data_IF_331300671151
#
_entry.id   IF_331300671151
#
_cell.length_a   1.000
_cell.length_b   1.000
_cell.length_c   1.000
_cell.angle_alpha   90.00
_cell.angle_beta   90.00
_cell.angle_gamma   90.00
#
_symmetry.space_group_name_H-M   'P 1'
#
loop_
_entity.id
_entity.type
_entity.pdbx_description
1 polymer ?
#
# COMPACT_ATOMS: atom_id res chain seq x y z
N UNK A 1 13.91 -5.22 -14.51
CA UNK A 1 15.13 -4.98 -13.65
C UNK A 1 15.61 -4.09 -13.92
N UNK A 2 14.70 -2.88 -13.16
CA UNK A 2 14.19 -1.49 -13.81
C UNK A 2 15.50 -0.55 -13.49
N UNK A 3 15.17 0.23 -13.93
CA UNK A 3 15.82 2.01 -13.94
C UNK A 3 15.36 2.78 -12.70
N UNK A 4 14.08 2.08 -11.86
CA UNK A 4 13.88 2.63 -10.28
C UNK A 4 14.77 3.08 -9.46
N UNK A 5 15.99 2.18 -9.72
CA UNK A 5 16.51 1.72 -8.44
C UNK A 5 17.79 2.87 -8.25
N UNK A 6 17.96 3.84 -9.85
CA UNK A 6 18.68 4.76 -9.57
C UNK A 6 18.72 5.98 -9.44
N UNK A 7 17.30 6.32 -8.71
CA UNK A 7 17.09 7.81 -7.79
C UNK A 7 17.01 8.25 -6.69
N UNK A 8 17.91 6.95 -6.04
CA UNK A 8 19.33 6.89 -4.99
C UNK A 8 20.17 8.26 -5.08
N UNK A 9 19.97 9.71 -5.51
CA UNK A 9 20.19 10.40 -5.66
C UNK A 9 20.65 10.81 -4.05
N UNK A 10 21.91 11.53 -3.64
CA UNK A 10 22.37 11.74 -2.11
C UNK A 10 21.53 12.94 -1.76
N UNK A 11 20.33 13.30 -2.52
CA UNK A 11 19.47 14.36 -1.21
C UNK A 11 18.21 13.62 -1.62
N UNK A 12 17.67 12.62 -1.40
CA UNK A 12 16.54 12.38 -1.04
C UNK A 12 16.03 11.82 -0.03
N UNK A 13 14.97 12.30 0.94
CA UNK A 13 14.45 11.57 2.44
C UNK A 13 13.61 10.27 1.98
N UNK A 14 13.97 9.93 3.18
CA UNK A 14 12.82 8.59 3.23
C UNK A 14 12.39 8.45 4.67
N UNK A 15 10.88 8.27 4.59
CA UNK A 15 10.12 8.20 5.32
C UNK A 15 9.42 6.35 5.19
N UNK A 16 8.76 6.46 6.10
CA UNK A 16 8.33 4.73 6.24
C UNK A 16 7.07 5.00 7.15
N UNK A 17 5.79 4.88 6.53
CA UNK A 17 4.61 4.33 7.23
C UNK A 17 4.29 3.09 8.00
N UNK A 18 4.33 3.25 8.88
CA UNK A 18 4.30 1.85 9.16
C UNK A 18 3.14 0.87 9.41
N UNK A 19 3.16 -0.17 9.71
CA UNK A 19 1.96 -0.91 9.77
C UNK A 19 0.95 -0.68 11.49
N UNK A 20 0.10 -0.78 11.35
CA UNK A 20 -0.69 -0.56 12.64
C UNK A 20 -1.00 -2.18 12.83
N UNK A 21 -0.67 -2.64 14.61
CA UNK A 21 -1.03 -4.00 14.98
C UNK A 21 -2.04 -3.48 15.50
N UNK A 22 -2.44 -2.59 16.44
CA UNK A 22 -3.49 -1.95 17.17
C UNK A 22 -5.03 -2.82 17.51
N UNK A 23 -5.29 -3.34 16.22
CA UNK A 23 -6.39 -3.77 15.68
C UNK A 23 -6.00 -5.25 15.58
N UNK A 24 -4.85 -6.25 15.64
CA UNK A 24 -4.75 -7.60 15.43
C UNK A 24 -3.43 -7.60 14.41
N UNK A 25 -3.67 -8.43 13.43
CA UNK A 25 -2.56 -9.02 12.30
C UNK A 25 -3.14 -8.63 10.94
N UNK A 26 -4.47 -7.67 10.36
CA UNK A 26 -5.10 -6.93 9.50
C UNK A 26 -4.14 -6.38 8.87
N UNK A 27 -3.87 -6.11 7.53
CA UNK A 27 -3.31 -5.16 6.64
C UNK A 27 -3.74 -3.77 7.04
N UNK A 28 -3.03 -2.95 7.90
CA UNK A 28 -3.14 -1.54 8.34
C UNK A 28 -2.41 -0.55 8.21
N UNK A 29 -2.19 0.47 7.72
CA UNK A 29 -1.47 1.38 7.83
C UNK A 29 -1.19 2.57 9.21
N UNK A 30 -0.29 2.82 9.47
CA UNK A 30 -0.74 4.41 10.42
C UNK A 30 -1.59 5.45 10.06
N UNK A 31 -2.05 6.22 10.14
CA UNK A 31 -2.71 7.47 9.68
C UNK A 31 -2.04 8.57 10.29
N UNK A 32 -1.17 8.27 10.65
CA UNK A 32 -0.21 9.57 11.53
C UNK A 32 0.62 10.34 10.08
N UNK A 33 0.40 11.45 10.23
CA UNK A 33 0.89 12.63 9.64
C UNK A 33 2.65 12.85 9.86
N UNK A 34 3.34 12.43 9.06
CA UNK A 34 4.69 12.71 9.16
C UNK A 34 5.57 14.23 9.25
N UNK A 35 6.30 14.78 10.32
CA UNK A 35 6.42 16.07 10.07
C UNK A 35 7.04 16.43 8.87
N UNK A 36 7.98 15.74 7.70
CA UNK A 36 9.09 15.59 6.67
C UNK A 36 8.19 16.20 5.61
N UNK A 37 6.63 16.04 5.86
CA UNK A 37 5.69 16.14 4.76
C UNK A 37 4.82 17.94 5.01
N UNK A 38 5.52 17.91 5.88
CA UNK A 38 4.89 19.23 6.53
C UNK A 38 4.70 20.58 5.32
N UNK A 39 4.01 20.99 4.59
CA UNK A 39 4.05 22.50 3.84
C UNK A 39 4.15 21.67 2.11
N UNK A 40 4.66 19.91 2.40
CA UNK A 40 4.57 19.77 1.18
C UNK A 40 3.22 19.20 0.80
N UNK A 41 2.92 18.72 1.39
CA UNK A 41 1.29 17.89 1.06
C UNK A 41 -0.19 18.44 2.38
N UNK A 42 -1.04 18.56 1.88
CA UNK A 42 -2.19 18.79 2.85
C UNK A 42 -2.52 17.66 3.89
N UNK A 43 -2.88 17.73 5.34
CA UNK A 43 -2.86 16.79 5.76
C UNK A 43 -3.70 15.70 5.82
N UNK A 44 -4.88 16.20 5.58
CA UNK A 44 -6.33 15.94 5.25
C UNK A 44 -6.30 14.72 4.02
N UNK A 45 -5.31 15.33 2.94
CA UNK A 45 -5.14 14.88 1.88
C UNK A 45 -4.26 13.41 2.32
N UNK A 46 -3.27 13.79 2.79
CA UNK A 46 -2.49 12.62 3.10
C UNK A 46 -3.25 11.75 4.18
N UNK A 47 -3.85 11.59 4.83
CA UNK A 47 -4.69 11.11 5.97
C UNK A 47 -5.84 10.01 5.06
N UNK A 48 -6.15 10.85 3.69
CA UNK A 48 -7.22 10.14 2.69
C UNK A 48 -6.98 9.08 1.95
N UNK A 49 -5.52 9.54 1.18
CA UNK A 49 -4.75 8.41 1.02
C UNK A 49 -4.36 7.06 1.90
N UNK A 50 -4.49 7.05 3.02
CA UNK A 50 -3.65 6.46 3.75
C UNK A 50 -5.14 5.13 4.07
N UNK A 51 -6.04 6.18 4.45
CA UNK A 51 -7.49 5.61 4.79
C UNK A 51 -7.91 4.96 3.82
N UNK A 52 -8.06 5.53 2.12
CA UNK A 52 -8.32 4.47 0.77
C UNK A 52 -7.52 3.47 0.99
N UNK A 53 -6.01 3.51 0.62
CA UNK A 53 -5.23 2.43 0.99
C UNK A 53 -5.59 1.36 2.06
N UNK A 54 -6.24 1.81 3.48
CA UNK A 54 -6.89 0.71 4.05
C UNK A 54 -7.77 0.20 3.86
N UNK A 55 -8.91 1.09 3.32
CA UNK A 55 -9.94 0.30 2.69
C UNK A 55 -10.07 -0.69 1.94
N UNK A 56 -9.06 -0.37 0.74
CA UNK A 56 -8.77 -1.35 0.19
C UNK A 56 -8.54 -3.27 0.08
N UNK A 57 -7.31 -2.93 1.69
CA UNK A 57 -7.14 -4.01 2.34
C UNK A 57 -7.88 -4.91 3.25
N UNK A 58 -9.03 -4.00 4.02
CA UNK A 58 -9.64 -4.44 4.75
C UNK A 58 -10.44 -5.10 3.91
N UNK A 59 -11.05 -4.62 2.52
CA UNK A 59 -11.89 -5.23 1.44
C UNK A 59 -11.47 -6.47 1.11
N UNK A 60 -9.99 -6.58 0.90
CA UNK A 60 -9.56 -8.25 0.52
C UNK A 60 -9.51 -9.05 1.90
N UNK A 61 -9.13 -8.29 3.05
CA UNK A 61 -9.53 -9.57 4.10
C UNK A 61 -11.00 -10.07 4.16
N UNK A 62 -11.61 -9.08 4.26
CA UNK A 62 -13.32 -9.33 4.92
C UNK A 62 -13.93 -10.49 3.89
N UNK A 63 -13.72 -10.03 2.38
CA UNK A 63 -13.88 -11.49 1.46
C UNK A 63 -13.24 -12.34 1.60
N UNK A 64 -11.75 -12.54 1.68
CA UNK A 64 -10.50 -13.44 2.08
C UNK A 64 -11.53 -14.55 3.54
N UNK A 65 -12.09 -13.37 4.81
CA UNK A 65 -12.52 -14.73 5.48
C UNK A 65 -13.71 -15.44 5.08
N UNK A 66 -14.32 -14.45 4.31
CA UNK A 66 -16.24 -15.24 3.72
C UNK A 66 -15.97 -16.07 2.78
N UNK A 67 -14.65 -16.27 1.80
CA UNK A 67 -14.44 -17.02 1.06
C UNK A 67 -13.61 -18.07 1.57
N UNK A 68 -13.06 -17.68 2.57
CA UNK A 68 -12.20 -18.90 3.45
C UNK A 68 -13.22 -19.95 3.98
N UNK A 69 -14.11 -19.19 5.00
CA UNK A 69 -15.11 -19.88 5.28
C UNK A 69 -15.92 -20.95 4.65
N UNK A 70 -16.43 -20.45 3.61
CA UNK A 70 -17.18 -21.08 2.24
C UNK A 70 -16.25 -22.21 2.00
N UNK A 71 -15.10 -21.68 1.54
CA UNK A 71 -14.18 -22.94 0.83
C UNK A 71 -13.59 -24.17 1.67
N UNK A 72 -13.56 -23.67 3.21
CA UNK A 72 -13.08 -25.33 4.20
C UNK A 72 -14.44 -25.70 4.12
N UNK A 73 -15.63 -25.79 3.81
CA UNK A 73 -16.88 -26.28 3.36
C UNK A 73 -16.44 -26.92 2.42
N UNK A 74 -15.58 -26.50 1.45
CA UNK A 74 -15.44 -26.75 -0.29
C UNK A 74 -14.07 -27.33 -0.32
N UNK A 75 -13.35 -27.48 1.06
CA UNK A 75 -11.80 -28.57 1.14
C UNK A 75 -11.76 -29.47 1.15
N UNK A 76 -13.29 -29.90 1.74
CA UNK A 76 -13.18 -31.27 1.46
C UNK A 76 -13.81 -32.14 0.29
N UNK A 77 -13.69 -31.21 -0.86
CA UNK A 77 -13.93 -31.87 -2.16
C UNK A 77 -12.80 -30.89 -3.16
N UNK A 78 -12.01 -30.30 -3.30
CA UNK A 78 -11.30 -29.47 -4.57
C UNK A 78 -10.17 -29.00 -4.19
N UNK A 79 -8.90 -29.43 -3.42
CA UNK A 79 -7.59 -28.78 -3.44
C UNK A 79 -7.05 -28.56 -4.74
N UNK A 80 -7.33 -28.91 -5.83
CA UNK A 80 -7.27 -28.80 -7.21
C UNK A 80 -7.53 -27.15 -7.52
N UNK A 81 -8.79 -26.58 -7.26
CA UNK A 81 -9.31 -24.99 -7.68
C UNK A 81 -8.31 -24.28 -7.73
N UNK A 82 -7.41 -24.41 -6.35
CA UNK A 82 -6.82 -23.48 -5.78
C UNK A 82 -5.37 -22.84 -6.22
N UNK A 83 -5.07 -24.19 -7.15
CA UNK A 83 -3.65 -23.49 -8.38
C UNK A 83 -4.02 -22.53 -9.77
N UNK A 84 -5.44 -22.16 -10.12
CA UNK A 84 -5.19 -22.00 -11.78
C UNK A 84 -6.34 -20.75 -11.42
N UNK A 85 -6.40 -19.47 -10.29
CA UNK A 85 -7.20 -18.45 -10.71
C UNK A 85 -6.12 -17.61 -9.26
N UNK A 86 -6.39 -16.08 -9.84
CA UNK A 86 -5.53 -15.35 -8.91
C UNK A 86 -6.47 -14.90 -7.73
N UNK A 87 -6.27 -15.08 -6.59
CA UNK A 87 -6.83 -14.96 -5.17
C UNK A 87 -7.82 -13.64 -5.39
N UNK A 88 -8.70 -13.42 -4.73
CA UNK A 88 -9.73 -12.31 -4.73
C UNK A 88 -8.57 -11.42 -3.80
N UNK A 89 -7.65 -11.31 -3.05
CA UNK A 89 -6.57 -10.75 -2.03
C UNK A 89 -5.56 -10.48 -3.49
N UNK A 90 -4.85 -11.38 -3.81
CA UNK A 90 -4.30 -10.97 -5.01
C UNK A 90 -4.79 -9.64 -6.18
N UNK A 91 -6.09 -10.07 -6.20
CA UNK A 91 -6.82 -8.57 -7.28
C UNK A 91 -6.69 -7.46 -6.48
N UNK A 92 -7.17 -7.43 -5.28
CA UNK A 92 -7.25 -6.18 -4.10
C UNK A 92 -5.64 -5.65 -4.19
N UNK A 93 -4.85 -6.14 -3.66
CA UNK A 93 -3.36 -5.76 -3.65
C UNK A 93 -2.86 -4.90 -4.72
N UNK A 94 -3.69 -5.44 -6.14
CA UNK A 94 -3.19 -5.04 -7.38
C UNK A 94 -3.96 -3.67 -7.60
N UNK A 95 -5.06 -3.80 -7.19
CA UNK A 95 -5.75 -2.17 -6.83
C UNK A 95 -5.23 -1.33 -6.27
N UNK A 96 -4.56 -1.64 -4.83
CA UNK A 96 -3.48 -1.12 -4.06
C UNK A 96 -2.43 -0.13 -4.58
N UNK A 97 -1.88 -0.97 -5.54
CA UNK A 97 -0.99 -0.58 -6.15
C UNK A 97 -0.91 0.20 -7.26
N UNK A 98 -1.91 0.19 -7.80
CA UNK A 98 -2.64 0.80 -9.01
C UNK A 98 -2.50 2.34 -8.56
N UNK A 99 -3.71 2.05 -7.15
CA UNK A 99 -4.52 3.40 -6.56
C UNK A 99 -2.89 4.78 -6.18
N UNK A 100 -1.83 3.74 -5.84
CA UNK A 100 -0.63 4.61 -5.08
C UNK A 100 0.00 4.90 -6.42
N UNK A 101 0.07 3.99 -7.46
CA UNK A 101 0.65 4.65 -8.79
C UNK A 101 -0.08 5.96 -9.62
N UNK A 102 -1.23 5.51 -9.15
CA UNK A 102 -2.62 7.23 -10.26
C UNK A 102 -2.18 8.50 -8.92
N UNK A 103 -2.65 8.17 -7.76
CA UNK A 103 -1.98 9.12 -6.87
C UNK A 103 -0.52 10.03 -6.46
N UNK A 104 0.31 8.46 -7.23
CA UNK A 104 1.62 9.65 -7.17
C UNK A 104 1.61 10.24 -8.37
N UNK A 105 0.96 10.01 -9.60
CA UNK A 105 1.29 10.74 -10.97
C UNK A 105 0.63 12.15 -10.62
N UNK A 106 -1.14 11.76 -10.26
CA UNK A 106 -1.71 13.00 -9.89
C UNK A 106 -1.67 14.33 -8.80
N UNK A 107 -0.76 13.63 -7.76
CA UNK A 107 -0.64 14.34 -6.48
C UNK A 107 0.74 14.32 -5.78
N UNK A 108 1.25 13.66 -5.87
CA UNK A 108 2.59 13.35 -5.23
C UNK A 108 3.70 13.85 -5.76
N UNK A 109 4.04 13.66 -6.79
CA UNK A 109 5.12 13.68 -7.92
C UNK A 109 4.99 15.33 -8.71
N UNK A 110 4.20 15.76 -8.58
CA UNK A 110 4.13 17.39 -8.54
C UNK A 110 4.95 17.90 -7.39
N UNK A 111 5.12 17.38 -6.48
CA UNK A 111 5.28 17.85 -5.16
C UNK A 111 6.60 17.69 -4.65
N UNK A 112 7.42 16.29 -5.59
CA UNK A 112 8.69 15.64 -5.63
C UNK A 112 8.27 14.89 -4.22
N UNK A 113 7.01 13.89 -3.81
CA UNK A 113 6.93 12.97 -3.03
C UNK A 113 6.53 11.79 -3.71
N UNK A 114 7.18 10.57 -3.43
CA UNK A 114 7.02 9.66 -4.30
C UNK A 114 6.44 7.90 -2.63
N UNK A 115 5.01 7.72 -3.26
CA UNK A 115 5.35 6.18 -2.47
C UNK A 115 4.83 5.04 -3.37
N UNK A 116 5.93 3.73 -2.67
CA UNK A 116 6.03 2.57 -3.45
C UNK A 116 5.25 2.38 -3.00
N UNK A 117 4.66 0.81 -3.39
CA UNK A 117 3.97 -0.26 -3.24
C UNK A 117 4.27 -0.74 -1.43
N UNK A 118 3.57 -0.95 -1.04
CA UNK A 118 3.67 -2.11 0.26
C UNK A 118 3.79 -3.34 0.10
N UNK A 119 3.44 -3.89 -1.34
CA UNK A 119 3.95 -5.63 -1.64
C UNK A 119 5.29 -5.35 -1.44
N UNK A 120 6.32 -4.22 -2.18
CA UNK A 120 7.52 -4.44 -2.13
C UNK A 120 8.11 -4.65 -0.83
N UNK A 121 8.02 -4.12 0.21
CA UNK A 121 8.04 -3.66 1.59
C UNK A 121 7.60 -5.36 2.45
N UNK A 122 7.18 -6.00 1.70
CA UNK A 122 6.11 -7.04 2.41
C UNK A 122 4.78 -6.79 3.60
N UNK A 123 4.68 -5.60 2.89
CA UNK A 123 3.34 -5.09 3.73
C UNK A 123 3.47 -4.81 5.23
N UNK A 124 5.03 -4.34 5.52
CA UNK A 124 5.44 -3.62 6.52
C UNK A 124 5.12 -2.39 7.20
N UNK A 125 5.66 -1.63 5.64
CA UNK A 125 5.72 -0.39 5.65
C UNK A 125 5.25 -0.02 4.42
N UNK A 126 4.62 1.37 4.23
CA UNK A 126 5.15 2.36 2.72
C UNK A 126 5.68 3.12 2.72
N UNK A 127 6.67 2.73 2.22
CA UNK A 127 7.76 4.02 1.88
C UNK A 127 7.65 4.83 1.02
N UNK A 128 8.28 6.21 1.65
CA UNK A 128 7.70 7.52 1.23
C UNK A 128 8.87 8.44 0.69
N UNK A 129 9.51 8.24 -0.45
CA UNK A 129 10.28 9.17 -0.97
C UNK A 129 10.18 10.45 -1.24
N UNK A 130 11.23 11.47 -0.99
CA UNK A 130 10.66 12.62 -0.85
C UNK A 130 12.66 13.52 -1.32
N UNK A 131 11.88 13.74 -2.69
CA UNK A 131 13.32 14.47 -3.74
C UNK A 131 13.33 16.02 -3.11
N UNK A 132 14.68 16.19 -2.46
CA UNK A 132 14.91 17.47 -2.04
C UNK A 132 15.53 18.35 -3.62
N UNK A 133 14.89 19.28 -4.42
CA UNK A 133 15.01 19.86 -4.74
C UNK A 133 15.49 20.72 -4.73
N UNK A 134 16.42 21.34 -4.33
CA UNK A 134 17.29 22.80 -4.07
C UNK A 134 17.25 23.41 -5.26
N UNK A 135 16.32 24.20 -5.64
CA UNK A 135 17.30 25.20 -6.72
C UNK A 135 17.52 26.21 -5.39
#
# INVERSE_FOLDING_TARGET
MDDTTRLTSEQSIKLFIQRDYSEGTAVKFQERFPSELEGKIDRGKFIDIIRHINSIFEEAEALSCKTFTENCCACLTGYLLLLCMPTHYEKCVKRAARYISEENERTLNPKGIFMLDPMEKGLRCIEVCITNNRR
#
